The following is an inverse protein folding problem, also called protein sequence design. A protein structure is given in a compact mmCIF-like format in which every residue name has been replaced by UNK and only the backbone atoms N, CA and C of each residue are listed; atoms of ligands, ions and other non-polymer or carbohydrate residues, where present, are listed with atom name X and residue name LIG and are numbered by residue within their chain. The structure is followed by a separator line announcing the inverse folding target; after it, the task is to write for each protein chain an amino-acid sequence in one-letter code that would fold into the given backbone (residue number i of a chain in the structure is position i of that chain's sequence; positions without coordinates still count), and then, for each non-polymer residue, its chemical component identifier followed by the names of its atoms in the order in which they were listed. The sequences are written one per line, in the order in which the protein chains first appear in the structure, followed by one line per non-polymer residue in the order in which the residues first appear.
data_IF_784072022869
#
_entry.id   IF_784072022869
#
_cell.length_a   1.000
_cell.length_b   1.000
_cell.length_c   1.000
_cell.angle_alpha   90.00
_cell.angle_beta   90.00
_cell.angle_gamma   90.00
#
_symmetry.space_group_name_H-M   'P 1'
#
loop_
_entity.id
_entity.type
_entity.pdbx_description
1 polymer ?
#
# COMPACT_ATOMS: atom_id res chain seq x y z
N UNK A 1 11.65 9.40 0.08
CA UNK A 1 12.24 8.07 -0.78
C UNK A 1 11.28 7.36 -1.81
N UNK A 2 11.43 6.98 -2.65
CA UNK A 2 10.76 6.02 -3.83
C UNK A 2 10.80 4.60 -2.82
N UNK A 3 9.21 4.16 -2.82
CA UNK A 3 8.89 2.62 -2.55
C UNK A 3 9.81 1.73 -3.12
N UNK A 4 10.34 0.97 -2.79
CA UNK A 4 10.92 0.00 -3.73
C UNK A 4 10.72 -1.81 -3.57
N UNK A 5 10.48 -2.02 -2.40
CA UNK A 5 9.76 -3.34 -1.93
C UNK A 5 8.09 -3.68 -2.53
N UNK A 6 8.24 -4.72 -3.14
CA UNK A 6 6.82 -5.58 -3.59
C UNK A 6 5.76 -5.87 -1.92
N UNK A 7 4.80 -5.45 -2.18
CA UNK A 7 3.70 -5.88 -1.61
C UNK A 7 2.70 -7.28 -2.40
N UNK A 8 2.42 -8.16 -1.54
CA UNK A 8 1.49 -9.25 -2.13
C UNK A 8 0.37 -8.64 -1.79
N UNK A 9 -0.92 -7.80 -2.16
CA UNK A 9 -2.05 -7.47 -2.56
C UNK A 9 -3.11 -7.63 -3.64
N UNK A 10 -4.68 -7.62 -2.62
CA UNK A 10 -5.48 -8.09 -3.99
C UNK A 10 -5.97 -7.04 -4.72
N UNK A 11 -6.20 -6.82 -5.89
CA UNK A 11 -6.57 -5.84 -6.53
C UNK A 11 -7.64 -5.75 -6.58
N UNK A 12 -8.78 -3.92 -6.87
CA UNK A 12 -10.52 -4.17 -6.95
C UNK A 12 -10.48 -4.98 -7.75
N UNK A 13 -10.12 -5.39 -8.97
CA UNK A 13 -10.56 -6.64 -10.25
C UNK A 13 -10.33 -8.21 -9.05
N UNK A 14 -9.78 -8.37 -8.27
CA UNK A 14 -9.78 -9.29 -7.27
C UNK A 14 -8.75 -10.51 -7.37
N UNK A 15 -7.74 -9.85 -8.08
CA UNK A 15 -6.66 -10.88 -8.73
C UNK A 15 -5.20 -10.39 -7.46
N UNK A 16 -5.02 -11.55 -7.07
CA UNK A 16 -2.98 -11.56 -5.83
C UNK A 16 -2.46 -10.89 -7.06
N UNK A 17 -1.51 -9.97 -6.37
CA UNK A 17 -0.25 -9.42 -7.62
C UNK A 17 0.90 -9.11 -6.35
N UNK A 18 1.92 -9.18 -6.86
CA UNK A 18 3.09 -8.00 -6.04
C UNK A 18 3.47 -6.83 -6.82
N UNK A 19 3.00 -5.67 -5.69
CA UNK A 19 3.07 -4.25 -6.52
C UNK A 19 3.78 -3.72 -5.48
N UNK A 20 4.52 -2.87 -6.19
CA UNK A 20 5.50 -1.81 -5.49
C UNK A 20 4.21 -0.46 -5.05
N UNK A 21 4.02 0.20 -4.02
CA UNK A 21 2.99 1.00 -3.54
C UNK A 21 3.67 2.20 -4.33
N UNK A 22 2.92 3.52 -5.02
CA UNK A 22 3.52 4.34 -5.43
C UNK A 22 3.77 5.68 -4.10
N UNK A 23 2.63 5.33 -2.84
CA UNK A 23 3.31 5.93 -1.60
C UNK A 23 2.95 5.15 -0.58
N UNK A 24 3.36 5.44 0.60
CA UNK A 24 3.03 5.40 1.79
C UNK A 24 3.11 5.60 2.99
N UNK A 25 1.98 5.86 3.53
CA UNK A 25 1.25 6.98 4.83
C UNK A 25 1.41 6.23 6.12
N UNK A 26 0.87 6.67 7.47
CA UNK A 26 0.97 5.78 8.20
C UNK A 26 -0.37 7.05 9.07
N UNK A 27 -1.38 6.29 9.24
CA UNK A 27 -2.73 6.55 10.43
C UNK A 27 -2.38 6.00 11.26
N UNK A 28 -2.67 7.10 12.41
CA UNK A 28 -2.37 6.87 13.69
C UNK A 28 -3.14 7.29 14.70
N UNK A 29 -4.58 6.79 14.82
CA UNK A 29 -5.29 7.63 16.25
C UNK A 29 -4.57 7.58 17.11
N UNK A 30 -5.03 8.92 18.01
CA UNK A 30 -4.58 8.56 19.56
C UNK A 30 -4.82 7.49 20.55
N UNK A 31 -4.07 7.00 21.08
CA UNK A 31 -4.30 6.27 21.40
C UNK A 31 -4.67 4.53 21.70
N UNK A 32 -4.73 4.50 20.07
CA UNK A 32 -4.48 3.35 19.30
C UNK A 32 -3.33 2.82 18.39
N UNK A 33 -3.20 1.21 17.90
CA UNK A 33 -2.64 1.12 17.52
C UNK A 33 -2.77 1.55 15.42
N UNK A 34 -1.83 2.34 15.16
CA UNK A 34 -2.08 2.68 13.88
C UNK A 34 -2.01 2.45 12.57
N UNK A 35 -2.19 2.19 11.40
CA UNK A 35 -1.79 1.43 10.28
C UNK A 35 -1.13 2.56 9.40
N UNK A 36 -0.24 1.11 8.71
CA UNK A 36 0.79 1.78 7.04
C UNK A 36 -0.50 1.48 5.95
N UNK A 37 -0.58 2.34 5.18
CA UNK A 37 -1.80 2.53 4.08
C UNK A 37 -0.70 2.79 2.53
N UNK A 38 -0.55 1.58 2.03
CA UNK A 38 0.20 1.71 0.11
C UNK A 38 -1.17 1.93 -0.32
N UNK A 39 -0.54 3.69 -1.81
CA UNK A 39 -1.16 3.91 -2.48
C UNK A 39 -0.50 3.00 -3.77
N UNK A 40 -1.72 1.63 -4.26
CA UNK A 40 -1.08 1.23 -5.71
C UNK A 40 -1.99 1.53 -6.99
N UNK A 41 -1.04 1.46 -8.12
CA UNK A 41 -2.13 1.28 -9.29
C UNK A 41 -2.36 0.18 -9.86
N UNK A 42 -3.47 -0.45 -9.68
CA UNK A 42 -3.68 -1.73 -10.53
C UNK A 42 -3.60 -1.89 -12.52
N UNK A 43 -2.59 -2.01 -12.51
CA UNK A 43 -1.79 -2.54 -13.99
C UNK A 43 -2.62 -2.67 -15.05
N UNK A 44 -3.86 -3.72 -14.83
CA UNK A 44 -5.14 -3.79 -15.26
C UNK A 44 -5.78 -2.62 -15.88
N UNK A 45 -6.58 -1.80 -14.91
CA UNK A 45 -7.47 -1.01 -14.83
C UNK A 45 -6.85 0.12 -14.85
N UNK A 46 -5.41 0.52 -14.99
CA UNK A 46 -5.25 1.82 -14.07
C UNK A 46 -5.23 2.57 -13.39
N UNK A 47 -5.99 2.28 -12.44
CA UNK A 47 -6.88 2.93 -11.29
C UNK A 47 -5.85 2.88 -9.92
N UNK A 48 -6.20 3.98 -9.64
CA UNK A 48 -5.53 3.70 -7.93
C UNK A 48 -6.55 3.31 -7.19
N UNK A 49 -5.78 2.31 -5.85
CA UNK A 49 -6.32 1.50 -4.70
C UNK A 49 -5.45 1.64 -3.74
N UNK A 50 -6.37 1.38 -2.39
CA UNK A 50 -5.81 1.78 -1.01
C UNK A 50 -5.46 0.14 -0.55
N UNK A 51 -4.91 -0.08 -0.01
CA UNK A 51 -4.52 -1.20 1.22
C UNK A 51 -3.85 -1.29 2.30
N UNK A 52 -3.67 -1.74 3.22
CA UNK A 52 -3.02 -1.56 3.97
C UNK A 52 -1.39 -2.67 3.72
N UNK A 53 -0.38 -2.10 4.33
CA UNK A 53 0.74 -3.13 4.06
C UNK A 53 1.45 -3.10 5.24
N UNK A 54 2.32 -4.03 5.22
CA UNK A 54 3.36 -4.59 6.57
C UNK A 54 3.32 -3.61 7.63
N UNK A 55 3.59 -3.59 8.84
CA UNK A 55 3.75 -2.85 9.77
C UNK A 55 5.39 -2.29 9.88
N UNK A 56 6.09 -3.15 9.46
CA UNK A 56 7.66 -2.87 9.22
C UNK A 56 7.83 -2.22 7.51
N UNK A 57 6.95 -2.28 6.72
CA UNK A 57 6.95 -1.61 5.63
C UNK A 57 7.83 0.16 5.63
N UNK A 58 8.36 0.81 5.52
CA UNK A 58 9.05 1.94 5.89
C UNK A 58 7.76 3.34 4.77
N UNK A 59 8.23 4.21 5.46
CA UNK A 59 7.64 5.35 4.28
C UNK A 59 8.15 5.92 3.42
N UNK A 60 7.58 6.13 2.44
CA UNK A 60 8.22 6.46 1.22
C UNK A 60 6.91 7.44 0.31
N UNK A 61 7.57 7.77 -1.25
CA UNK A 61 6.58 8.88 -1.69
C UNK A 61 7.85 9.05 -3.02
#
# INVERSE_FOLDING_TARGET
MPCTEKVKVKTPSGRELELVPVKVWQLNPRGRKGVKVGLFQDPESGRYFRTKVPENYPLCS
#
